data_IF_770978677658
#
_entry.id   IF_770978677658
#
_cell.length_a   1.000
_cell.length_b   1.000
_cell.length_c   1.000
_cell.angle_alpha   90.00
_cell.angle_beta   90.00
_cell.angle_gamma   90.00
#
_symmetry.space_group_name_H-M   'P 1'
#
loop_
_entity.id
_entity.type
_entity.pdbx_description
1 polymer ?
#
# COMPACT_ATOMS: atom_id res chain seq x y z
N UNK A 1 10.87 -18.43 4.99
CA UNK A 1 10.10 -19.48 5.89
C UNK A 1 11.38 -20.30 6.71
N UNK A 2 12.11 -20.34 6.53
CA UNK A 2 13.42 -20.85 7.77
C UNK A 2 13.34 -20.08 9.15
N UNK A 3 12.88 -18.80 9.23
CA UNK A 3 12.89 -17.77 10.36
C UNK A 3 11.40 -17.98 10.66
N UNK A 4 10.66 -18.27 10.33
CA UNK A 4 8.90 -18.48 10.45
C UNK A 4 9.32 -19.86 11.20
N UNK A 5 9.74 -20.41 11.13
CA UNK A 5 10.10 -22.06 11.62
C UNK A 5 11.08 -21.63 13.05
N UNK A 6 11.49 -21.09 12.79
CA UNK A 6 13.06 -20.81 14.34
C UNK A 6 11.52 -20.23 15.44
N UNK A 7 10.99 -19.02 15.19
CA UNK A 7 10.19 -18.09 15.64
C UNK A 7 9.01 -19.02 16.22
N UNK A 8 8.49 -20.38 15.44
CA UNK A 8 7.75 -21.04 16.36
C UNK A 8 8.06 -21.91 16.72
N UNK A 9 9.28 -22.56 17.18
CA UNK A 9 9.87 -23.27 18.17
C UNK A 9 11.05 -21.75 18.83
N UNK A 10 10.66 -21.09 19.36
CA UNK A 10 11.27 -20.41 20.45
C UNK A 10 12.44 -19.69 20.11
N UNK A 11 12.98 -19.83 18.83
CA UNK A 11 14.46 -19.22 18.99
C UNK A 11 14.01 -18.36 18.66
N UNK A 12 14.88 -17.31 19.85
CA UNK A 12 14.97 -15.80 19.88
C UNK A 12 16.04 -15.18 18.78
N UNK A 13 15.72 -14.27 18.29
CA UNK A 13 16.41 -13.62 17.41
C UNK A 13 17.90 -13.42 17.43
N UNK A 14 18.84 -13.82 17.12
CA UNK A 14 20.33 -13.45 17.20
C UNK A 14 20.89 -14.86 17.93
N UNK A 15 20.27 -15.26 18.36
CA UNK A 15 20.16 -17.08 18.93
C UNK A 15 20.53 -17.80 17.93
N UNK A 16 21.67 -18.73 17.78
CA UNK A 16 21.61 -19.79 17.03
C UNK A 16 21.20 -21.46 17.58
N UNK A 17 20.71 -21.75 16.85
CA UNK A 17 20.01 -23.39 16.99
C UNK A 17 20.71 -24.27 16.21
N UNK A 18 20.72 -25.60 16.71
CA UNK A 18 21.30 -26.59 16.42
C UNK A 18 20.20 -27.17 15.77
N UNK A 19 20.13 -27.60 14.40
CA UNK A 19 19.03 -28.36 14.05
C UNK A 19 19.44 -29.88 13.34
N UNK A 20 18.86 -30.77 13.38
CA UNK A 20 19.14 -32.07 12.84
C UNK A 20 18.25 -32.16 11.83
N UNK A 21 18.46 -33.28 10.78
CA UNK A 21 17.63 -33.37 9.95
C UNK A 21 17.60 -34.67 9.64
N UNK A 22 16.95 -35.49 9.95
CA UNK A 22 16.64 -37.25 9.40
C UNK A 22 15.85 -37.44 8.33
N UNK A 23 16.68 -38.28 7.26
CA UNK A 23 16.07 -38.66 6.18
C UNK A 23 16.13 -40.16 6.82
N UNK A 24 14.69 -40.67 6.36
CA UNK A 24 14.16 -42.31 6.38
C UNK A 24 14.12 -42.71 5.32
N UNK A 25 14.84 -43.29 4.84
CA UNK A 25 14.35 -44.00 3.29
C UNK A 25 13.52 -45.85 4.05
N UNK A 26 12.13 -45.61 3.72
CA UNK A 26 11.54 -47.04 3.70
C UNK A 26 11.10 -47.58 2.27
N UNK A 27 11.36 -49.22 2.49
CA UNK A 27 11.20 -49.48 0.94
C UNK A 27 9.61 -50.49 1.47
N UNK A 28 8.58 -49.94 0.72
CA UNK A 28 7.25 -50.72 0.65
C UNK A 28 7.01 -51.49 -0.12
N UNK A 29 6.62 -52.66 0.23
CA UNK A 29 5.67 -53.58 -0.83
C UNK A 29 6.69 -55.04 -1.41
N UNK A 30 7.53 -55.15 -0.48
CA UNK A 30 8.20 -56.65 -0.22
C UNK A 30 8.14 -57.60 0.56
N UNK A 31 8.36 -59.19 0.10
CA UNK A 31 8.09 -59.99 1.60
C UNK A 31 8.97 -59.90 2.27
N UNK A 32 9.82 -59.03 2.35
CA UNK A 32 11.30 -59.16 3.25
C UNK A 32 11.11 -57.99 4.06
N UNK A 33 11.32 -57.67 5.68
CA UNK A 33 11.52 -56.76 5.84
C UNK A 33 12.83 -55.49 5.64
N UNK A 34 12.98 -55.09 5.36
CA UNK A 34 14.56 -54.33 5.45
C UNK A 34 14.42 -52.57 6.36
N UNK A 35 15.61 -53.16 7.46
CA UNK A 35 15.28 -52.10 7.65
C UNK A 35 15.61 -50.77 7.34
N UNK A 36 14.76 -49.90 7.92
CA UNK A 36 15.28 -48.06 7.31
C UNK A 36 16.01 -47.68 7.31
N UNK A 37 16.52 -47.04 6.15
CA UNK A 37 18.03 -46.38 6.21
C UNK A 37 17.71 -44.81 6.48
N UNK A 38 18.82 -44.81 7.60
CA UNK A 38 18.32 -43.35 7.84
C UNK A 38 19.80 -42.62 8.17
N UNK A 39 19.68 -41.42 7.38
CA UNK A 39 20.72 -40.64 7.45
C UNK A 39 20.77 -39.09 7.88
N UNK A 40 21.51 -38.63 8.72
CA UNK A 40 21.31 -37.77 9.25
C UNK A 40 22.32 -36.66 8.78
N UNK A 41 21.97 -35.01 8.90
CA UNK A 41 22.69 -33.83 8.84
C UNK A 41 21.95 -33.35 9.91
N UNK A 42 23.21 -32.33 10.74
CA UNK A 42 23.25 -31.42 11.76
C UNK A 42 23.96 -30.08 10.66
N UNK A 43 23.06 -28.92 11.25
CA UNK A 43 23.26 -27.78 10.64
C UNK A 43 23.05 -26.75 12.01
N UNK A 44 23.53 -25.40 12.10
CA UNK A 44 23.42 -24.53 12.75
C UNK A 44 23.01 -23.28 12.15
N UNK A 45 21.84 -22.70 12.71
CA UNK A 45 21.09 -21.69 11.86
C UNK A 45 20.63 -20.36 12.63
N UNK A 46 21.34 -19.10 12.62
CA UNK A 46 20.86 -18.16 13.39
C UNK A 46 19.80 -17.44 12.71
N UNK A 47 18.29 -16.99 13.84
CA UNK A 47 17.38 -16.30 13.40
C UNK A 47 18.23 -15.12 13.25
N UNK A 48 17.24 -14.34 12.16
CA UNK A 48 17.65 -12.61 12.49
C UNK A 48 16.13 -12.09 12.65
N UNK A 49 16.70 -10.84 12.99
CA UNK A 49 15.45 -10.18 13.07
C UNK A 49 14.93 -9.17 11.97
N UNK A 50 13.91 -9.56 11.01
CA UNK A 50 13.21 -8.70 10.31
C UNK A 50 12.76 -7.39 10.53
N UNK A 51 13.50 -6.71 11.10
CA UNK A 51 12.82 -5.34 11.82
C UNK A 51 12.32 -4.83 10.73
N UNK A 52 11.08 -4.32 10.88
CA UNK A 52 9.36 -3.74 9.83
C UNK A 52 10.62 -2.47 9.60
N UNK A 53 10.91 -2.34 8.32
CA UNK A 53 11.59 -1.32 7.71
C UNK A 53 10.89 -0.33 7.41
N UNK A 54 10.33 0.71 8.15
CA UNK A 54 9.75 1.47 8.00
C UNK A 54 9.94 2.43 7.02
N UNK A 55 9.10 3.08 6.03
CA UNK A 55 9.19 3.86 4.56
C UNK A 55 7.95 4.82 4.93
N UNK A 56 8.51 6.03 4.48
CA UNK A 56 7.77 7.35 4.74
C UNK A 56 7.63 8.30 3.85
N UNK A 57 6.90 9.34 3.44
CA UNK A 57 6.85 9.91 2.43
C UNK A 57 6.71 11.36 2.97
N UNK A 58 8.02 12.21 2.56
CA UNK A 58 8.32 13.48 3.10
C UNK A 58 8.66 14.37 2.06
N UNK A 59 7.87 15.50 1.99
CA UNK A 59 8.13 16.81 0.69
C UNK A 59 6.97 17.76 1.14
N UNK A 60 7.49 18.93 0.35
CA UNK A 60 6.52 20.14 0.17
C UNK A 60 4.76 19.25 -0.60
N UNK A 61 4.96 18.10 -1.05
CA UNK A 61 3.77 17.14 -1.87
C UNK A 61 2.92 16.88 -0.55
N UNK A 62 3.31 17.08 0.68
CA UNK A 62 3.01 16.45 1.58
C UNK A 62 2.89 17.83 2.79
N UNK A 63 3.57 17.80 3.95
CA UNK A 63 3.53 18.65 5.06
C UNK A 63 4.93 19.13 4.81
N UNK A 64 5.69 19.60 3.96
CA UNK A 64 6.88 19.69 4.15
C UNK A 64 7.79 19.32 4.27
N UNK A 65 9.03 19.62 4.31
CA UNK A 65 10.47 18.75 4.17
C UNK A 65 11.05 18.60 5.84
N UNK A 66 10.02 18.06 6.32
CA UNK A 66 10.42 17.70 8.20
C UNK A 66 9.85 15.90 7.87
N UNK A 67 11.09 15.48 8.54
CA UNK A 67 11.04 14.17 8.95
C UNK A 67 9.88 13.88 10.21
N UNK A 68 9.63 14.77 10.91
CA UNK A 68 8.76 14.52 11.82
C UNK A 68 7.05 14.33 11.58
N UNK A 69 6.91 14.93 9.99
CA UNK A 69 5.54 15.26 9.56
C UNK A 69 5.05 14.30 8.71
N UNK A 70 6.56 13.68 8.25
CA UNK A 70 6.47 12.24 7.04
C UNK A 70 5.49 11.71 7.09
N UNK A 71 4.69 10.79 6.65
CA UNK A 71 3.87 10.34 6.12
C UNK A 71 4.03 8.62 5.88
N UNK A 72 3.61 7.54 7.01
CA UNK A 72 4.32 6.52 6.90
C UNK A 72 3.45 5.83 5.71
N UNK A 73 4.20 5.10 4.80
CA UNK A 73 3.79 4.19 3.96
C UNK A 73 3.46 3.03 4.42
N UNK A 74 2.30 1.85 3.58
CA UNK A 74 2.41 0.65 4.15
C UNK A 74 3.12 -0.48 3.32
N UNK A 75 3.62 -1.34 4.86
CA UNK A 75 4.43 -2.80 3.95
C UNK A 75 3.80 -3.94 3.78
N UNK A 76 3.97 -3.77 2.43
CA UNK A 76 2.85 -4.99 1.52
C UNK A 76 3.66 -6.18 1.60
N UNK A 77 5.41 -6.18 1.52
CA UNK A 77 6.17 -7.55 1.30
C UNK A 77 7.31 -6.83 2.24
N UNK A 78 7.52 -7.56 3.00
CA UNK A 78 8.69 -7.22 4.05
C UNK A 78 9.47 -7.02 3.53
N UNK A 79 9.86 -5.37 4.14
CA UNK A 79 11.17 -4.82 4.01
C UNK A 79 11.45 -5.13 2.08
N UNK A 80 11.02 -4.69 1.23
CA UNK A 80 10.83 -5.29 -0.26
C UNK A 80 9.79 -3.76 -0.25
N UNK A 81 8.60 -3.90 -0.32
CA UNK A 81 7.56 -3.39 -0.77
C UNK A 81 6.65 -2.30 0.15
N UNK A 82 6.13 -1.35 -0.33
CA UNK A 82 5.50 -0.39 0.51
C UNK A 82 4.31 -0.03 -0.57
N UNK A 83 2.83 0.62 0.35
CA UNK A 83 2.15 1.40 -0.86
C UNK A 83 1.85 2.33 0.33
N UNK A 84 0.78 3.44 -0.48
CA UNK A 84 0.14 4.46 0.06
C UNK A 84 -0.17 5.23 -0.95
N UNK A 85 -1.70 5.38 -0.54
CA UNK A 85 -2.78 6.26 -0.86
C UNK A 85 -3.12 7.33 -0.30
N UNK A 86 -2.87 8.64 -0.69
CA UNK A 86 -3.68 9.76 -0.32
C UNK A 86 -3.30 10.93 -1.36
N UNK A 87 -3.45 12.44 -0.24
CA UNK A 87 -3.82 13.55 -1.55
C UNK A 87 -2.47 14.06 -1.19
N UNK A 88 -1.93 14.58 -2.69
CA UNK A 88 -0.45 15.10 -2.67
C UNK A 88 -0.99 16.54 -3.28
N UNK A 89 -0.28 17.67 -2.84
CA UNK A 89 0.12 18.72 -3.36
C UNK A 89 0.68 18.71 -4.58
N UNK A 90 0.77 20.04 -5.47
CA UNK A 90 1.69 20.50 -6.63
C UNK A 90 2.91 20.85 -5.07
N UNK A 91 4.07 19.87 -5.99
CA UNK A 91 5.49 20.04 -5.05
C UNK A 91 6.38 18.81 -5.32
N UNK A 92 7.15 18.85 -4.26
CA UNK A 92 8.31 17.95 -4.56
C UNK A 92 8.28 16.74 -2.83
N UNK A 93 8.65 15.40 -3.75
CA UNK A 93 8.66 14.41 -2.53
C UNK A 93 10.24 13.21 -2.79
N UNK A 94 10.02 12.76 -1.44
CA UNK A 94 11.04 11.76 -1.40
C UNK A 94 10.62 10.93 -0.23
N UNK A 95 11.48 9.55 0.28
CA UNK A 95 10.96 8.57 0.91
C UNK A 95 12.15 8.66 1.84
N UNK A 96 11.92 8.54 3.04
CA UNK A 96 12.97 8.91 4.12
C UNK A 96 12.53 7.14 5.32
N UNK A 97 13.40 6.74 5.89
CA UNK A 97 13.54 5.68 6.50
C UNK A 97 13.55 5.85 7.85
N UNK A 98 13.09 7.25 8.32
CA UNK A 98 12.94 7.52 9.87
C UNK A 98 12.23 8.80 9.93
N UNK A 99 11.76 8.66 11.12
CA UNK A 99 10.88 10.20 11.24
C UNK A 99 11.63 11.31 12.49
N UNK A 100 13.10 10.97 12.09
CA UNK A 100 13.85 11.70 13.21
C UNK A 100 15.29 12.18 11.86
N UNK A 101 15.49 11.79 10.81
CA UNK A 101 16.12 12.32 10.02
C UNK A 101 15.30 12.02 8.44
N UNK A 102 15.99 13.37 7.79
CA UNK A 102 15.70 13.00 6.27
C UNK A 102 16.58 12.30 5.24
N UNK A 103 17.64 11.79 5.78
CA UNK A 103 18.36 10.36 5.34
C UNK A 103 18.62 9.18 6.64
N UNK A 104 19.01 8.29 6.33
CA UNK A 104 18.73 7.82 4.54
C UNK A 104 17.80 7.84 4.07
N UNK A 105 17.87 8.20 2.53
CA UNK A 105 16.50 8.30 1.89
C UNK A 105 16.68 7.75 0.54
N UNK A 106 15.58 7.68 0.09
CA UNK A 106 14.80 7.14 -1.52
C UNK A 106 14.73 8.22 -2.43
N UNK A 107 15.21 8.61 -3.59
CA UNK A 107 15.21 9.86 -4.56
C UNK A 107 14.60 9.67 -5.85
N UNK A 108 14.43 10.30 -6.71
CA UNK A 108 14.28 10.09 -8.38
C UNK A 108 15.45 9.61 -8.64
N UNK A 109 15.64 8.76 -9.58
CA UNK A 109 16.85 7.88 -10.50
C UNK A 109 16.11 8.75 -11.84
N UNK A 110 17.15 8.03 -12.89
CA UNK A 110 17.23 8.62 -13.70
C UNK A 110 15.53 9.09 -14.80
N UNK A 111 14.56 8.46 -13.93
CA UNK A 111 13.13 8.86 -14.57
C UNK A 111 12.23 8.95 -13.22
N UNK A 112 10.91 8.95 -13.60
CA UNK A 112 10.25 8.75 -12.69
C UNK A 112 9.31 7.24 -12.07
N UNK A 113 10.03 6.70 -12.56
CA UNK A 113 9.92 4.79 -12.19
C UNK A 113 10.78 4.37 -11.42
N UNK A 114 11.98 4.90 -11.23
CA UNK A 114 13.01 4.46 -10.29
C UNK A 114 13.79 5.00 -9.64
N UNK A 115 14.30 4.94 -8.83
CA UNK A 115 15.01 4.97 -7.12
C UNK A 115 16.42 5.37 -6.85
N UNK A 116 16.96 6.05 -6.52
CA UNK A 116 18.71 6.17 -6.09
C UNK A 116 18.19 5.70 -4.56
N UNK A 117 18.94 5.16 -4.03
CA UNK A 117 19.49 5.36 -2.59
C UNK A 117 20.46 6.33 -2.04
N UNK A 118 20.19 7.02 -1.18
CA UNK A 118 20.98 7.90 -0.65
C UNK A 118 21.50 8.30 1.23
N UNK A 119 23.01 7.31 1.14
CA UNK A 119 23.01 7.30 2.73
C UNK A 119 23.52 8.40 3.64
N UNK A 120 23.45 9.46 2.99
CA UNK A 120 23.76 11.20 3.07
C UNK A 120 23.04 12.00 2.24
N UNK A 121 23.07 13.43 2.27
CA UNK A 121 21.81 14.17 1.68
C UNK A 121 23.65 15.01 0.83
N UNK A 122 24.35 14.97 0.04
CA UNK A 122 25.36 15.44 -0.28
C UNK A 122 24.86 17.05 -1.43
N UNK A 123 23.51 17.21 -1.65
CA UNK A 123 22.87 18.56 -2.32
C UNK A 123 22.82 17.41 -3.46
N UNK A 124 23.18 16.85 -4.05
CA UNK A 124 22.85 16.38 -5.90
C UNK A 124 21.60 15.62 -5.44
N UNK A 125 20.84 15.45 -4.42
CA UNK A 125 19.36 14.23 -4.59
C UNK A 125 18.60 15.38 -5.77
N UNK A 126 17.80 14.19 -6.38
CA UNK A 126 16.82 14.66 -7.71
C UNK A 126 15.35 13.72 -7.35
N UNK A 127 14.59 14.84 -6.46
CA UNK A 127 12.95 15.00 -5.74
C UNK A 127 12.10 14.43 -6.70
N UNK A 128 11.01 13.53 -6.63
CA UNK A 128 9.65 13.22 -7.47
C UNK A 128 9.36 14.68 -7.20
N UNK A 129 8.40 14.62 -8.51
CA UNK A 129 7.21 16.00 -8.71
C UNK A 129 6.02 15.67 -8.45
N UNK A 130 5.48 16.56 -8.08
CA UNK A 130 3.77 16.24 -8.78
C UNK A 130 3.11 17.58 -9.30
N UNK A 131 3.17 17.55 -10.16
CA UNK A 131 2.16 18.05 -11.35
C UNK A 131 1.09 19.34 -11.00
N UNK A 132 -0.23 18.03 -10.77
CA UNK A 132 -1.20 18.12 -10.46
C UNK A 132 -1.71 17.97 -8.88
N UNK A 133 -2.07 18.79 -8.08
CA UNK A 133 -2.71 18.05 -6.61
C UNK A 133 -3.70 17.41 -6.91
N UNK A 134 -3.74 16.14 -6.02
CA UNK A 134 -4.83 15.17 -5.95
C UNK A 134 -4.84 14.05 -5.44
N UNK A 135 -5.28 13.25 -5.55
CA UNK A 135 -5.52 11.75 -4.68
C UNK A 135 -4.34 10.82 -5.63
N UNK A 136 -3.22 10.39 -5.13
CA UNK A 136 -2.56 8.98 -5.74
C UNK A 136 -2.25 8.37 -4.61
N UNK A 137 -1.63 7.04 -5.75
CA UNK A 137 -1.49 5.54 -5.35
C UNK A 137 -0.39 5.62 -5.50
N UNK A 138 0.83 5.08 -4.53
CA UNK A 138 2.23 5.15 -5.22
C UNK A 138 2.47 3.48 -4.30
N UNK A 139 3.16 2.81 -5.21
CA UNK A 139 4.14 1.61 -4.96
C UNK A 139 5.12 2.23 -5.33
N UNK A 140 5.98 1.68 -3.70
CA UNK A 140 7.57 1.23 -4.08
C UNK A 140 8.41 -0.36 -3.94
N UNK A 141 8.96 -0.09 -4.81
CA UNK A 141 9.83 -2.09 -4.43
C UNK A 141 11.21 -1.14 -4.28
N UNK A 142 11.66 -1.06 -2.69
CA UNK A 142 13.11 -0.73 -2.02
C UNK A 142 14.04 -1.46 -2.90
N UNK A 143 14.07 -3.04 -3.26
CA UNK A 143 15.20 -4.19 -3.32
C UNK A 143 15.17 -3.98 -4.85
N UNK A 144 14.42 -3.53 -5.78
CA UNK A 144 14.50 -2.97 -7.23
C UNK A 144 14.29 -1.86 -7.45
N UNK A 145 14.72 -1.15 -6.34
CA UNK A 145 14.47 0.57 -6.57
C UNK A 145 13.96 0.83 -7.66
N UNK A 146 12.18 0.23 -7.38
CA UNK A 146 11.19 0.74 -8.56
C UNK A 146 10.11 1.56 -8.07
N UNK A 147 9.86 2.80 -8.55
CA UNK A 147 8.53 3.18 -7.73
C UNK A 147 7.13 3.12 -9.26
N UNK A 148 5.84 2.37 -8.54
CA UNK A 148 5.05 3.32 -9.91
C UNK A 148 4.20 4.62 -8.83
N UNK A 149 3.57 5.30 -9.64
CA UNK A 149 2.69 6.17 -8.76
C UNK A 149 1.82 6.59 -10.25
N UNK A 150 0.21 6.12 -9.69
CA UNK A 150 -1.05 6.75 -10.51
C UNK A 150 -2.12 7.73 -9.61
N UNK A 151 -2.28 8.67 -11.17
CA UNK A 151 -3.01 9.55 -10.12
C UNK A 151 -4.57 8.54 -10.80
N UNK A 152 -5.11 8.46 -10.70
CA UNK A 152 -6.55 7.49 -11.10
C UNK A 152 -7.07 8.71 -11.54
N UNK A 153 -7.92 9.02 -12.80
CA UNK A 153 -8.62 9.94 -13.36
C UNK A 153 -10.04 9.67 -13.39
N UNK A 154 -10.68 10.55 -12.65
CA UNK A 154 -12.01 10.52 -12.67
C UNK A 154 -12.75 10.66 -13.52
N UNK A 155 -13.87 9.61 -13.84
CA UNK A 155 -14.73 9.53 -15.23
C UNK A 155 -15.29 10.71 -15.08
N UNK A 156 -15.98 10.67 -13.93
CA UNK A 156 -16.95 11.91 -13.79
C UNK A 156 -17.01 13.14 -13.51
N UNK A 157 -17.52 14.61 -14.39
CA UNK A 157 -17.45 15.44 -13.79
C UNK A 157 -18.30 15.78 -12.83
N UNK A 158 -19.51 15.21 -12.87
CA UNK A 158 -20.74 14.81 -11.38
C UNK A 158 -21.10 13.99 -10.84
N UNK A 159 -21.30 13.86 -9.85
CA UNK A 159 -22.42 13.00 -9.37
C UNK A 159 -23.23 13.52 -8.75
N UNK A 160 -24.57 12.65 -8.73
CA UNK A 160 -25.71 13.54 -7.45
C UNK A 160 -26.14 12.30 -6.88
N UNK A 161 -26.81 12.61 -5.79
CA UNK A 161 -27.44 12.11 -4.77
C UNK A 161 -29.25 11.99 -4.76
N UNK A 162 -29.76 10.58 -5.09
CA UNK A 162 -31.40 10.65 -5.14
C UNK A 162 -31.64 9.88 -4.22
N UNK A 163 -32.87 9.64 -3.59
CA UNK A 163 -33.43 8.34 -2.81
C UNK A 163 -33.85 8.97 -1.61
N UNK A 164 -35.19 8.57 -1.09
CA UNK A 164 -35.90 8.89 0.26
C UNK A 164 -34.53 9.02 1.28
N UNK A 165 -33.23 8.62 1.42
CA UNK A 165 -32.78 9.07 2.57
C UNK A 165 -31.82 10.55 2.22
N UNK A 166 -32.33 11.31 0.89
CA UNK A 166 -32.49 12.73 0.59
C UNK A 166 -33.62 13.55 0.83
N UNK A 167 -33.49 15.02 0.96
CA UNK A 167 -34.80 15.83 0.67
C UNK A 167 -35.31 15.83 -0.99
N UNK A 168 -34.68 15.40 -2.06
CA UNK A 168 -35.05 15.08 -2.90
C UNK A 168 -35.68 13.88 -3.35
N UNK A 169 -36.26 13.01 -2.21
CA UNK A 169 -36.56 11.98 -2.15
C UNK A 169 -36.49 11.28 -3.56
N UNK A 170 -37.33 10.34 -4.44
CA UNK A 170 -37.30 9.40 -5.46
C UNK A 170 -37.31 10.65 -7.09
N UNK A 171 -37.13 11.93 -7.02
CA UNK A 171 -37.54 12.88 -8.07
C UNK A 171 -36.37 13.11 -8.54
N UNK A 172 -35.60 12.32 -9.84
CA UNK A 172 -34.42 12.52 -10.29
C UNK A 172 -34.13 14.04 -11.01
N UNK A 173 -34.68 14.91 -11.37
CA UNK A 173 -34.65 16.53 -11.76
C UNK A 173 -34.25 17.09 -10.41
N UNK A 174 -34.52 16.49 -9.18
CA UNK A 174 -34.50 17.23 -8.13
C UNK A 174 -33.48 16.22 -7.47
N UNK A 175 -32.45 15.71 -7.77
CA UNK A 175 -31.44 15.48 -6.96
C UNK A 175 -30.23 16.09 -6.76
N UNK A 176 -29.68 15.83 -5.66
CA UNK A 176 -28.27 16.84 -5.16
C UNK A 176 -27.33 16.40 -5.54
N UNK A 177 -26.08 17.53 -5.90
CA UNK A 177 -25.41 17.15 -6.50
C UNK A 177 -24.43 17.25 -5.58
N UNK A 178 -23.55 16.39 -5.72
CA UNK A 178 -22.45 16.14 -5.22
C UNK A 178 -21.20 17.41 -5.00
N UNK A 179 -20.27 17.64 -4.16
CA UNK A 179 -19.05 18.85 -4.41
C UNK A 179 -17.32 17.71 -4.39
N UNK A 180 -17.30 17.52 -5.88
CA UNK A 180 -16.14 17.15 -6.40
C UNK A 180 -15.23 17.44 -5.26
N UNK A 181 -14.25 16.92 -4.47
CA UNK A 181 -12.85 17.38 -3.56
C UNK A 181 -12.10 17.11 -4.54
N UNK A 182 -11.95 16.33 -4.73
CA UNK A 182 -10.62 15.85 -5.87
C UNK A 182 -11.01 14.96 -7.05
N UNK A 183 -10.12 14.00 -7.67
CA UNK A 183 -9.96 13.53 -8.69
C UNK A 183 -11.13 11.85 -8.27
N UNK A 184 -10.94 11.53 -7.05
CA UNK A 184 -11.67 10.43 -6.61
C UNK A 184 -12.67 10.44 -5.99
N UNK A 185 -12.98 11.76 -5.17
CA UNK A 185 -13.71 12.00 -4.54
C UNK A 185 -14.70 12.84 -4.13
N UNK A 186 -16.24 12.71 -4.21
CA UNK A 186 -17.06 13.51 -4.07
C UNK A 186 -17.83 13.38 -2.83
N UNK A 187 -18.32 14.54 -2.33
CA UNK A 187 -19.04 14.98 -0.78
C UNK A 187 -20.25 14.93 -1.14
N UNK A 188 -21.51 14.92 -0.38
CA UNK A 188 -22.63 15.34 -0.10
C UNK A 188 -22.54 16.20 1.21
N UNK A 189 -23.38 17.28 1.52
CA UNK A 189 -23.26 17.87 2.62
C UNK A 189 -24.85 18.11 2.89
N UNK A 190 -25.87 17.66 3.45
CA UNK A 190 -26.84 17.83 4.00
C UNK A 190 -27.39 16.42 4.53
N UNK A 191 -28.74 16.73 4.80
CA UNK A 191 -29.74 16.04 5.75
C UNK A 191 -29.60 14.66 4.77
N UNK A 192 -29.38 13.39 5.90
CA UNK A 192 -30.22 12.10 5.35
C UNK A 192 -30.68 11.77 6.76
N UNK A 193 -31.92 10.98 5.59
CA UNK A 193 -32.52 10.46 6.49
C UNK A 193 -32.71 8.92 6.70
N UNK A 194 -33.57 7.95 7.18
CA UNK A 194 -33.80 6.70 6.74
C UNK A 194 -33.84 6.10 5.57
N UNK A 195 -33.36 5.67 4.66
CA UNK A 195 -34.03 5.08 3.90
C UNK A 195 -33.05 4.96 2.80
N UNK A 196 -33.15 4.60 1.61
CA UNK A 196 -32.11 3.89 0.51
C UNK A 196 -31.64 5.61 -0.23
N UNK A 197 -30.55 5.33 -0.42
CA UNK A 197 -29.45 5.71 -1.81
C UNK A 197 -29.01 5.57 -3.14
N UNK A 198 -29.07 5.83 -4.22
CA UNK A 198 -28.32 6.11 -5.08
C UNK A 198 -28.07 7.26 -5.62
N UNK A 199 -26.38 7.03 -6.37
CA UNK A 199 -25.66 8.02 -6.98
C UNK A 199 -26.00 7.77 -8.58
N UNK A 200 -26.33 9.17 -9.42
CA UNK A 200 -26.60 9.45 -10.85
C UNK A 200 -25.71 9.42 -11.14
N UNK A 201 -25.08 9.37 -12.16
CA UNK A 201 -24.16 10.06 -12.86
C UNK A 201 -24.55 11.06 -13.84
N UNK A 202 -25.91 11.10 -14.47
CA UNK A 202 -26.52 11.87 -15.11
C UNK A 202 -27.81 12.32 -14.81
N UNK A 203 -28.07 13.41 -15.20
CA UNK A 203 -29.81 13.77 -14.60
C UNK A 203 -30.96 14.02 -16.26
N UNK A 204 -31.37 12.42 -16.19
CA UNK A 204 -32.70 12.63 -17.29
C UNK A 204 -33.85 12.38 -16.82
N UNK A 205 -35.26 12.76 -16.95
CA UNK A 205 -36.59 12.04 -17.11
C UNK A 205 -36.55 10.61 -16.92
N UNK A 206 -35.99 9.80 -17.35
CA UNK A 206 -36.02 8.42 -17.66
C UNK A 206 -34.83 8.19 -16.47
N UNK A 207 -35.41 6.71 -15.69
CA UNK A 207 -34.53 5.91 -14.84
C UNK A 207 -33.33 4.92 -15.58
N UNK A 208 -33.15 4.96 -17.24
CA UNK A 208 -32.59 4.21 -17.65
C UNK A 208 -31.23 5.31 -17.81
N UNK A 209 -30.58 5.84 -16.69
CA UNK A 209 -29.22 6.48 -16.54
C UNK A 209 -28.21 5.49 -16.21
N UNK A 210 -26.80 5.84 -16.12
CA UNK A 210 -25.98 5.52 -15.41
C UNK A 210 -26.12 5.59 -13.77
N UNK A 211 -25.41 4.58 -12.97
CA UNK A 211 -25.27 5.27 -11.23
C UNK A 211 -24.02 4.34 -10.95
N UNK A 212 -23.53 5.17 -10.26
CA UNK A 212 -22.30 4.55 -9.30
C UNK A 212 -22.61 3.49 -8.54
N UNK A 213 -22.32 2.41 -8.52
CA UNK A 213 -22.56 1.33 -7.73
C UNK A 213 -21.80 1.15 -5.99
N UNK A 214 -22.48 1.24 -4.92
CA UNK A 214 -21.33 0.76 -4.23
C UNK A 214 -20.86 -0.33 -4.05
N UNK A 215 -19.47 -1.10 -4.05
CA UNK A 215 -18.65 -1.99 -4.16
C UNK A 215 -19.06 -2.05 -2.21
N UNK A 216 -19.85 -2.92 -1.51
CA UNK A 216 -19.28 -3.17 -0.22
C UNK A 216 -18.77 -4.28 -0.75
N UNK A 217 -17.23 -3.87 -0.23
CA UNK A 217 -15.62 -5.10 0.42
C UNK A 217 -16.20 -5.62 1.94
#
# INVERSE_FOLDING_TARGET
EMNALLSGWKVTTGETAMLEAEIIAEVSGGSVYMKPEISKVQFSVTGYYIAARDLFIVGSAVEGMDATKSLKMNEVLSEQKYEWGGHLKQGDFKFIKSRTSLTPSYTRGADNNTLVYNETDDGTETLFHIDTEGYYFITVDVEKLTIASEYPENKYEKVWAIGDATPAGWTIMNAVGLTKINNIQFVYEGDLYGGHLKFPLELREDWNIPYHNLEVS
#
